data_IF_127963688920
#
_entry.id   IF_127963688920
#
_cell.length_a   1.000
_cell.length_b   1.000
_cell.length_c   1.000
_cell.angle_alpha   90.00
_cell.angle_beta   90.00
_cell.angle_gamma   90.00
#
_symmetry.space_group_name_H-M   'P 1'
#
loop_
_entity.id
_entity.type
_entity.pdbx_description
1 polymer ?
#
# COMPACT_ATOMS: atom_id res chain seq x y z
N UNK A 1 3.04 -15.26 0.25
CA UNK A 1 4.50 -15.21 0.71
C UNK A 1 5.20 -14.33 0.17
N UNK A 2 5.91 -13.30 1.03
CA UNK A 2 6.71 -12.56 1.23
C UNK A 2 7.99 -12.74 1.82
N UNK A 3 9.31 -12.68 1.27
CA UNK A 3 10.80 -13.63 1.94
C UNK A 3 11.51 -12.31 1.80
N UNK A 4 12.14 -11.52 2.52
CA UNK A 4 13.31 -10.97 2.23
C UNK A 4 14.87 -11.68 2.65
N UNK A 5 15.73 -11.70 2.71
CA UNK A 5 16.97 -12.79 2.82
C UNK A 5 17.88 -12.26 2.75
N UNK A 6 18.85 -11.62 3.71
CA UNK A 6 20.07 -10.15 4.42
C UNK A 6 20.01 -9.27 3.20
N UNK A 7 19.17 -8.46 2.94
CA UNK A 7 18.34 -7.37 2.47
C UNK A 7 19.36 -6.18 3.08
N UNK A 8 20.07 -5.81 2.10
CA UNK A 8 20.54 -4.39 2.29
C UNK A 8 20.59 -3.43 1.14
N UNK A 9 20.13 -2.06 1.45
CA UNK A 9 19.69 -1.05 0.87
C UNK A 9 20.29 0.42 1.08
N UNK A 10 21.06 1.15 0.26
CA UNK A 10 21.34 2.26 0.61
C UNK A 10 20.92 3.71 -0.81
N UNK A 11 20.67 4.71 -0.07
CA UNK A 11 20.48 5.87 -0.96
C UNK A 11 21.84 6.48 -1.15
N UNK A 12 22.77 6.56 -2.24
CA UNK A 12 23.82 6.68 -2.55
C UNK A 12 24.90 6.01 -1.19
N UNK A 13 25.54 6.55 -0.31
CA UNK A 13 26.11 5.83 0.46
C UNK A 13 25.75 6.12 1.53
N UNK A 14 24.69 6.14 2.11
CA UNK A 14 24.10 6.32 3.10
C UNK A 14 23.10 5.06 3.44
N UNK A 15 23.63 3.75 3.89
CA UNK A 15 23.01 2.78 4.47
C UNK A 15 21.60 3.41 4.67
N UNK A 16 20.27 2.11 4.48
CA UNK A 16 18.92 2.44 4.74
C UNK A 16 18.52 1.24 5.59
N UNK A 17 18.90 0.14 5.11
CA UNK A 17 18.23 -1.14 5.30
C UNK A 17 19.74 -1.96 5.21
N UNK A 18 19.53 -2.69 6.78
CA UNK A 18 20.97 -3.58 6.59
C UNK A 18 20.64 -4.77 7.20
N UNK A 19 21.23 -5.77 6.28
CA UNK A 19 20.86 -7.52 6.47
C UNK A 19 19.32 -7.53 7.15
N UNK A 20 18.59 -6.92 6.30
CA UNK A 20 16.98 -7.43 7.16
C UNK A 20 16.87 -8.98 6.42
N UNK A 21 16.52 -9.74 7.68
CA UNK A 21 15.93 -10.98 7.03
C UNK A 21 14.20 -11.19 7.72
N UNK A 22 13.29 -11.55 6.80
CA UNK A 22 12.26 -11.90 7.15
C UNK A 22 11.55 -12.31 6.26
N UNK A 23 10.23 -13.40 7.32
CA UNK A 23 9.25 -13.46 6.15
C UNK A 23 7.81 -12.92 6.60
N UNK A 24 6.67 -12.55 5.54
CA UNK A 24 5.50 -12.58 6.02
C UNK A 24 4.68 -13.11 5.51
N UNK A 25 3.48 -14.01 6.21
CA UNK A 25 2.77 -14.95 5.54
C UNK A 25 1.88 -14.50 5.10
N UNK A 26 0.90 -15.31 3.80
CA UNK A 26 -0.33 -14.43 3.60
C UNK A 26 -1.52 -14.33 4.42
N UNK A 27 -2.12 -13.49 4.27
CA UNK A 27 -2.94 -13.09 5.85
C UNK A 27 -1.98 -12.55 6.74
N UNK A 28 -1.34 -12.07 7.11
CA UNK A 28 -0.77 -11.68 8.11
C UNK A 28 -0.30 -10.11 8.41
N UNK A 29 -0.96 -9.24 9.19
CA UNK A 29 -0.89 -8.38 9.48
C UNK A 29 0.37 -7.85 10.21
N UNK A 30 1.23 -6.97 9.70
CA UNK A 30 2.70 -6.39 10.26
C UNK A 30 2.73 -5.38 10.01
N UNK A 31 3.14 -5.18 11.36
CA UNK A 31 3.63 -3.39 11.99
C UNK A 31 5.17 -3.03 11.46
N UNK A 32 5.55 -2.22 10.81
CA UNK A 32 6.58 -1.59 10.65
C UNK A 32 6.55 0.06 11.64
N UNK A 33 7.38 -0.41 12.62
CA UNK A 33 7.93 0.34 13.60
C UNK A 33 9.36 0.70 13.44
N UNK A 34 9.39 2.01 14.47
CA UNK A 34 10.75 2.52 14.50
C UNK A 34 10.76 4.26 14.16
N UNK A 35 11.95 4.87 14.72
CA UNK A 35 12.22 5.99 14.46
C UNK A 35 11.49 6.96 12.84
N UNK A 36 11.51 8.31 12.80
CA UNK A 36 11.39 8.62 11.76
C UNK A 36 12.78 8.47 11.08
N UNK A 37 12.73 8.18 9.59
CA UNK A 37 13.79 8.05 8.71
C UNK A 37 14.38 6.85 9.08
N UNK A 38 14.32 6.23 10.07
CA UNK A 38 14.58 4.73 10.25
C UNK A 38 14.53 3.87 9.13
N UNK A 39 14.17 4.27 7.45
CA UNK A 39 13.58 3.00 6.32
C UNK A 39 12.61 2.48 6.29
N UNK A 40 11.11 2.85 7.23
CA UNK A 40 10.03 2.47 6.96
C UNK A 40 9.40 2.57 5.45
N UNK A 41 9.33 3.93 5.02
CA UNK A 41 9.01 4.01 3.56
C UNK A 41 9.60 3.44 2.42
N UNK A 42 11.27 3.07 3.06
CA UNK A 42 12.31 3.10 1.95
C UNK A 42 11.63 1.28 1.94
N UNK A 43 11.58 0.72 3.18
CA UNK A 43 11.46 -0.98 2.71
C UNK A 43 10.01 -1.25 2.54
N UNK A 44 8.91 0.22 2.45
CA UNK A 44 7.59 -0.02 1.61
C UNK A 44 8.17 -0.37 -0.06
N UNK A 45 8.44 0.83 -0.10
CA UNK A 45 9.17 0.83 -1.46
C UNK A 45 9.84 -0.65 -2.38
N UNK A 46 10.57 -1.10 -1.68
CA UNK A 46 11.51 -2.01 -2.03
C UNK A 46 10.73 -3.04 -2.30
N UNK A 47 9.31 -3.72 -1.34
CA UNK A 47 8.42 -4.11 -1.12
C UNK A 47 6.76 -3.92 -2.15
N UNK A 48 7.06 -3.46 -2.68
CA UNK A 48 6.29 -2.59 -3.82
C UNK A 48 7.52 -2.74 -5.44
N UNK A 49 8.48 -2.99 -5.11
CA UNK A 49 9.12 -3.33 -6.00
C UNK A 49 9.62 -1.84 -7.18
N UNK A 50 9.47 -0.71 -6.32
CA UNK A 50 9.86 0.35 -6.78
C UNK A 50 11.21 1.13 -6.60
N UNK A 51 12.12 0.15 -5.64
CA UNK A 51 13.61 -0.02 -5.39
C UNK A 51 13.79 -1.53 -5.31
N UNK A 52 15.06 -1.68 -5.50
CA UNK A 52 15.87 -3.11 -5.70
C UNK A 52 16.60 -3.45 -3.99
N UNK A 53 16.65 -4.65 -3.80
CA UNK A 53 17.91 -4.83 -3.25
C UNK A 53 19.21 -4.44 -3.27
N UNK A 54 20.45 -4.34 -2.81
CA UNK A 54 21.58 -3.70 -3.13
C UNK A 54 22.37 -4.98 -2.99
N UNK A 55 22.00 -5.98 -1.88
CA UNK A 55 22.56 -6.83 -1.55
C UNK A 55 21.27 -7.72 -0.93
N UNK A 56 21.31 -8.99 -0.89
CA UNK A 56 20.65 -10.32 -0.76
C UNK A 56 19.40 -10.59 -1.62
N UNK A 57 18.18 -10.63 -1.23
CA UNK A 57 17.14 -11.21 -2.17
C UNK A 57 15.96 -11.00 -1.28
N UNK A 58 14.97 -10.14 -2.46
CA UNK A 58 13.03 -10.02 -1.94
C UNK A 58 12.63 -11.23 -3.02
N UNK A 59 12.00 -12.23 -2.41
CA UNK A 59 10.91 -12.77 -3.09
C UNK A 59 9.51 -12.70 -2.92
N UNK A 60 8.74 -12.54 -3.61
CA UNK A 60 6.94 -12.69 -3.52
C UNK A 60 6.51 -13.87 -4.65
N UNK A 61 6.14 -14.40 -3.49
CA UNK A 61 5.57 -16.02 -4.11
C UNK A 61 6.41 -16.73 -4.61
N UNK A 62 7.25 -17.00 -4.25
CA UNK A 62 8.36 -18.04 -4.56
C UNK A 62 9.55 -17.39 -5.57
N UNK A 63 8.74 -16.05 -6.20
CA UNK A 63 9.46 -15.58 -7.44
C UNK A 63 10.38 -14.38 -6.63
N UNK A 64 12.11 -14.71 -7.33
CA UNK A 64 12.89 -13.31 -6.56
C UNK A 64 12.48 -12.12 -7.57
N UNK A 65 12.12 -10.64 -7.29
CA UNK A 65 11.55 -9.80 -7.43
C UNK A 65 13.13 -8.95 -7.92
N UNK A 66 13.18 -8.26 -8.89
CA UNK A 66 14.23 -7.46 -9.24
C UNK A 66 13.90 -6.74 -10.47
N UNK A 67 15.04 -5.32 -10.51
CA UNK A 67 14.59 -4.16 -11.51
C UNK A 67 14.71 -4.60 -13.41
N UNK A 68 15.32 -5.88 -13.56
CA UNK A 68 14.96 -6.95 -14.86
C UNK A 68 13.68 -7.33 -15.00
N UNK A 69 13.31 -8.09 -13.72
CA UNK A 69 11.62 -8.69 -14.27
C UNK A 69 10.72 -7.64 -14.02
N UNK A 70 10.95 -6.64 -13.35
CA UNK A 70 9.67 -5.35 -13.00
C UNK A 70 9.91 -4.81 -14.26
N UNK A 71 10.88 -4.66 -15.49
CA UNK A 71 10.78 -3.84 -16.67
C UNK A 71 9.92 -4.92 -17.86
N UNK A 72 10.03 -6.19 -17.62
CA UNK A 72 8.64 -6.98 -17.71
C UNK A 72 7.35 -6.54 -18.06
N UNK A 73 6.76 -5.83 -19.22
CA UNK A 73 5.06 -4.87 -18.69
C UNK A 73 4.31 -6.22 -18.16
N UNK A 74 4.22 -7.64 -18.60
CA UNK A 74 2.59 -9.02 -18.22
C UNK A 74 3.97 -8.85 -16.80
N UNK A 75 4.59 -9.33 -16.25
CA UNK A 75 5.73 -9.35 -14.83
C UNK A 75 4.84 -8.36 -13.72
N UNK A 76 5.41 -7.47 -14.41
CA UNK A 76 5.26 -5.90 -13.57
C UNK A 76 3.45 -5.73 -13.14
N UNK A 77 2.41 -5.83 -14.50
CA UNK A 77 0.70 -5.67 -14.07
C UNK A 77 0.56 -6.95 -13.26
N UNK A 78 1.11 -8.21 -13.40
CA UNK A 78 0.91 -9.14 -12.65
C UNK A 78 1.25 -8.80 -11.13
N UNK A 79 2.26 -8.21 -10.75
CA UNK A 79 2.96 -7.74 -9.08
C UNK A 79 1.79 -7.20 -8.90
N UNK A 80 1.80 -5.70 -9.23
CA UNK A 80 0.83 -4.60 -9.18
C UNK A 80 -0.84 -4.97 -9.11
N UNK A 81 -1.18 -5.72 -9.76
CA UNK A 81 -2.26 -6.45 -9.39
C UNK A 81 -2.72 -6.78 -7.55
N UNK A 82 -1.37 -7.48 -7.37
CA UNK A 82 -1.13 -8.62 -6.50
C UNK A 82 -1.10 -7.47 -5.15
N UNK A 83 0.30 -6.72 -5.63
CA UNK A 83 0.68 -5.44 -3.89
C UNK A 83 0.77 -4.08 -4.38
N UNK A 84 -0.75 -3.61 -3.54
CA UNK A 84 -1.31 -2.50 -3.53
C UNK A 84 0.01 -1.40 -2.99
N UNK A 85 0.01 -0.27 -2.73
CA UNK A 85 0.54 0.28 -2.15
C UNK A 85 -0.02 1.86 -2.10
N UNK A 86 -0.76 2.47 -0.78
CA UNK A 86 -1.37 3.44 -0.53
C UNK A 86 -0.01 4.45 0.18
N UNK A 87 0.20 5.42 -0.41
CA UNK A 87 1.34 6.41 -0.39
C UNK A 87 1.37 7.51 1.24
N UNK A 88 1.56 7.60 2.09
CA UNK A 88 1.92 8.51 3.06
C UNK A 88 1.20 10.00 2.87
N UNK A 89 1.97 10.81 1.38
CA UNK A 89 1.46 12.18 0.66
C UNK A 89 0.27 11.16 -0.63
N UNK A 90 -1.17 11.45 -0.02
CA UNK A 90 -2.28 11.20 -1.19
C UNK A 90 -1.70 12.31 -2.52
N UNK A 91 -0.90 13.42 -2.66
CA UNK A 91 -1.08 14.19 -3.47
C UNK A 91 -0.20 13.75 -4.69
N UNK A 92 1.02 12.65 -4.11
CA UNK A 92 1.80 12.09 -4.84
C UNK A 92 1.41 10.29 -5.60
N UNK A 93 -0.39 10.12 -5.13
CA UNK A 93 -0.85 9.20 -5.46
C UNK A 93 -1.83 9.59 -6.60
N UNK A 94 -2.55 10.51 -6.47
CA UNK A 94 -3.61 11.23 -6.99
C UNK A 94 -3.11 11.91 -8.07
N UNK A 95 -3.76 11.53 -9.31
CA UNK A 95 -3.27 12.39 -10.90
C UNK A 95 -4.29 12.44 -11.67
N UNK A 96 -5.54 11.88 -11.67
CA UNK A 96 -6.64 11.78 -12.50
C UNK A 96 -7.67 12.99 -12.58
N UNK A 97 -8.49 12.80 -13.42
CA UNK A 97 -9.18 14.38 -13.87
C UNK A 97 -10.47 14.43 -12.64
N UNK A 98 -10.74 13.35 -12.07
CA UNK A 98 -11.80 12.79 -11.31
C UNK A 98 -11.73 12.08 -10.21
N UNK A 99 -12.25 11.65 -9.11
CA UNK A 99 -12.37 10.85 -8.26
C UNK A 99 -12.58 9.36 -8.76
N UNK A 100 -13.69 9.61 -9.50
CA UNK A 100 -14.30 8.37 -10.35
C UNK A 100 -12.91 7.89 -11.31
N UNK A 101 -12.58 8.53 -12.05
CA UNK A 101 -11.81 8.27 -12.82
C UNK A 101 -10.10 7.53 -12.00
N UNK A 102 -9.84 8.23 -10.93
CA UNK A 102 -8.94 7.25 -10.36
C UNK A 102 -8.90 6.25 -9.68
N UNK A 103 -10.38 6.19 -9.36
CA UNK A 103 -10.70 4.99 -8.99
C UNK A 103 -11.01 3.37 -9.74
N UNK A 104 -11.28 4.06 -11.14
CA UNK A 104 -11.20 3.49 -12.74
C UNK A 104 -9.83 2.90 -13.01
N UNK A 105 -9.06 4.08 -12.55
CA UNK A 105 -7.77 3.43 -13.48
C UNK A 105 -6.99 2.34 -12.93
N UNK A 106 -6.81 1.80 -12.14
CA UNK A 106 -6.20 0.91 -11.77
C UNK A 106 -6.99 -0.63 -12.64
N UNK A 107 -8.30 -0.89 -12.02
CA UNK A 107 -9.00 -1.94 -12.71
C UNK A 107 -9.23 -1.60 -14.64
N UNK A 108 -8.78 -0.63 -15.06
CA UNK A 108 -8.89 -0.13 -16.32
C UNK A 108 -7.85 -1.21 -17.02
N UNK A 109 -6.67 -0.50 -16.32
CA UNK A 109 -4.95 -1.35 -16.78
C UNK A 109 -4.97 -2.63 -16.36
N UNK A 110 -5.91 -3.67 -15.24
CA UNK A 110 -5.95 -4.93 -15.37
C UNK A 110 -6.96 -5.54 -16.19
N UNK A 111 -7.72 -4.64 -17.51
CA UNK A 111 -8.03 -4.95 -18.40
C UNK A 111 -9.55 -5.44 -18.18
N UNK A 112 -9.95 -5.30 -17.01
CA UNK A 112 -11.29 -5.62 -16.30
C UNK A 112 -12.57 -4.75 -17.57
N UNK A 113 -13.63 -6.27 -17.66
CA UNK A 113 -14.67 -5.90 -18.61
C UNK A 113 -15.00 -4.16 -17.99
N UNK A 114 -15.75 -3.64 -18.53
CA UNK A 114 -16.64 -2.00 -18.27
C UNK A 114 -17.51 -2.29 -17.15
N UNK A 115 -18.22 -3.32 -16.93
CA UNK A 115 -19.68 -3.52 -16.10
C UNK A 115 -18.69 -3.72 -14.81
N UNK A 116 -17.54 -4.63 -14.69
CA UNK A 116 -16.74 -5.39 -13.44
C UNK A 116 -16.31 -3.56 -12.91
N UNK A 117 -15.85 -2.73 -13.75
CA UNK A 117 -14.99 -1.91 -13.56
C UNK A 117 -15.91 -0.90 -12.51
N UNK A 118 -17.10 -0.13 -13.25
CA UNK A 118 -18.25 0.86 -12.91
C UNK A 118 -18.83 0.45 -11.63
N UNK A 119 -19.16 -1.24 -11.62
CA UNK A 119 -19.42 -2.00 -9.80
C UNK A 119 -18.24 -1.44 -8.98
N UNK A 120 -17.06 -2.19 -9.18
CA UNK A 120 -16.12 -1.93 -8.26
C UNK A 120 -15.74 -0.52 -8.03
N UNK A 121 -16.14 0.63 -8.94
CA UNK A 121 -15.88 2.10 -8.32
C UNK A 121 -17.66 2.26 -7.79
N UNK A 122 -18.37 2.15 -8.23
CA UNK A 122 -19.65 2.28 -7.27
C UNK A 122 -19.63 1.76 -5.89
N UNK A 123 -19.21 0.46 -5.71
CA UNK A 123 -19.53 -0.02 -4.36
C UNK A 123 -17.85 0.63 -3.29
N UNK A 124 -16.61 0.95 -4.11
CA UNK A 124 -15.36 1.96 -3.68
C UNK A 124 -16.25 3.41 -3.10
N UNK A 125 -16.59 3.99 -4.04
CA UNK A 125 -17.10 5.13 -3.77
C UNK A 125 -18.49 5.18 -2.53
N UNK A 126 -18.82 4.32 -2.34
CA UNK A 126 -20.09 4.21 -1.23
C UNK A 126 -19.50 3.71 -0.20
N UNK A 127 -18.44 2.52 -0.26
CA UNK A 127 -17.86 2.45 1.33
C UNK A 127 -17.01 3.28 1.99
N UNK A 128 -16.62 3.91 0.71
CA UNK A 128 -15.61 5.32 1.30
C UNK A 128 -16.25 6.78 1.98
N UNK A 129 -17.36 6.70 1.26
CA UNK A 129 -17.87 7.90 1.10
C UNK A 129 -17.68 9.28 0.43
N UNK A 130 -17.51 8.50 -0.80
CA UNK A 130 -17.26 9.51 -1.36
C UNK A 130 -17.74 9.63 -2.51
N UNK A 131 -19.25 9.40 -2.88
CA UNK A 131 -20.02 9.32 -3.59
C UNK A 131 -20.70 10.38 -4.38
N UNK A 132 -20.43 11.52 -3.33
CA UNK A 132 -20.88 13.00 -4.10
C UNK A 132 -19.65 13.47 -4.42
N UNK A 133 -18.35 13.07 -3.99
CA UNK A 133 -17.05 13.86 -4.81
C UNK A 133 -16.59 13.21 -5.99
N UNK A 134 -17.39 12.00 -6.55
CA UNK A 134 -17.18 11.09 -7.72
C UNK A 134 -16.78 12.05 -8.95
N UNK A 135 -17.55 12.97 -9.13
CA UNK A 135 -17.09 14.11 -10.58
C UNK A 135 -15.89 14.94 -10.01
N UNK A 136 -15.86 15.69 -8.59
CA UNK A 136 -14.65 16.46 -8.30
C UNK A 136 -12.98 15.86 -8.81
N UNK A 137 -12.71 16.74 -9.25
CA UNK A 137 -11.18 16.92 -9.20
C UNK A 137 -9.85 16.30 -8.09
N UNK A 138 -9.71 15.56 -7.70
CA UNK A 138 -8.45 15.12 -6.75
C UNK A 138 -7.62 16.47 -5.93
N UNK A 139 -7.24 17.19 -7.07
CA UNK A 139 -6.84 18.51 -5.91
C UNK A 139 -7.87 19.44 -5.03
N UNK A 140 -8.59 19.42 -5.52
CA UNK A 140 -10.01 19.80 -4.76
C UNK A 140 -10.43 19.61 -3.57
N UNK A 141 -10.09 18.48 -3.33
CA UNK A 141 -10.66 17.64 -2.23
C UNK A 141 -10.00 17.77 -0.78
N UNK A 142 -10.48 18.03 0.69
CA UNK A 142 -9.29 18.27 1.85
C UNK A 142 -8.26 17.19 1.89
N UNK A 143 -7.93 17.17 2.94
CA UNK A 143 -6.90 15.83 2.84
C UNK A 143 -7.26 14.34 3.09
N UNK A 144 -8.56 14.49 3.88
CA UNK A 144 -8.97 13.72 4.28
C UNK A 144 -9.54 12.48 3.14
N UNK A 145 -10.27 13.63 2.40
CA UNK A 145 -11.00 13.26 1.24
C UNK A 145 -9.96 12.42 0.10
N UNK A 146 -8.76 13.15 0.40
CA UNK A 146 -7.62 13.08 -1.00
C UNK A 146 -7.60 11.31 0.20
N UNK A 147 -6.74 11.49 1.18
CA UNK A 147 -6.46 9.88 1.80
C UNK A 147 -7.34 8.86 1.51
N UNK A 148 -9.03 8.81 1.66
CA UNK A 148 -9.82 7.95 1.35
C UNK A 148 -9.76 7.59 -0.02
N UNK A 149 -9.58 8.68 -1.01
CA UNK A 149 -9.60 8.68 -2.53
C UNK A 149 -8.63 7.87 -2.50
N UNK A 150 -7.19 8.14 -2.23
CA UNK A 150 -6.24 6.75 -2.60
C UNK A 150 -6.51 5.80 -2.15
N UNK A 151 -6.86 5.51 -0.41
CA UNK A 151 -7.25 4.30 -0.16
C UNK A 151 -8.31 3.33 -1.33
N UNK A 152 -9.41 4.32 -1.50
CA UNK A 152 -10.14 3.54 -1.96
C UNK A 152 -9.94 3.13 -3.78
N UNK A 153 -8.59 4.01 -4.43
CA UNK A 153 -7.99 3.15 -5.81
C UNK A 153 -7.31 2.37 -5.83
N UNK A 154 -6.91 1.76 -4.56
CA UNK A 154 -6.13 0.45 -4.18
C UNK A 154 -7.22 -0.78 -4.03
N UNK A 155 -8.64 -0.26 -3.03
CA UNK A 155 -9.41 -1.27 -3.09
C UNK A 155 -10.22 -1.64 -4.60
N UNK A 156 -10.31 -0.54 -5.48
CA UNK A 156 -10.88 -1.10 -6.80
C UNK A 156 -10.16 -2.03 -6.93
N UNK A 157 -8.80 -2.40 -7.17
CA UNK A 157 -7.72 -3.18 -7.65
C UNK A 157 -7.97 -4.66 -6.78
N UNK A 158 -8.44 -4.50 -5.73
CA UNK A 158 -8.48 -5.92 -4.76
C UNK A 158 -7.39 -6.79 -4.97
N UNK A 159 -5.88 -5.82 -4.09
CA UNK A 159 -4.87 -6.84 -4.21
C UNK A 159 -4.99 -7.66 -2.99
N UNK A 160 -3.88 -8.71 -3.05
CA UNK A 160 -3.48 -9.58 -2.25
C UNK A 160 -2.98 -9.05 -0.85
N UNK A 161 -1.63 -8.06 -1.12
CA UNK A 161 -1.02 -7.36 -0.34
C UNK A 161 -1.34 -5.83 -0.27
N UNK A 162 -1.50 -5.62 0.71
CA UNK A 162 -1.84 -4.20 1.16
C UNK A 162 -0.46 -3.22 2.29
N UNK A 163 0.33 -2.71 1.40
CA UNK A 163 1.35 -1.95 1.82
C UNK A 163 0.73 -0.53 2.27
N UNK A 164 1.18 0.17 3.54
CA UNK A 164 0.49 1.40 3.52
C UNK A 164 1.22 2.21 4.80
N UNK A 165 1.68 3.73 3.71
CA UNK A 165 2.63 4.67 4.44
C UNK A 165 1.86 5.50 5.09
N UNK A 166 2.08 5.47 6.43
CA UNK A 166 0.70 6.20 7.41
C UNK A 166 -0.38 6.39 6.87
N UNK A 167 -1.38 5.52 6.76
CA UNK A 167 -2.75 5.56 6.47
C UNK A 167 -3.92 6.39 7.15
N UNK A 168 -3.17 6.42 8.67
CA UNK A 168 -3.72 7.58 9.42
C UNK A 168 -3.54 8.92 9.38
N UNK A 169 -2.46 9.56 8.13
CA UNK A 169 -2.06 10.77 8.36
C UNK A 169 -3.32 11.37 7.09
N UNK A 170 -3.46 12.61 7.67
CA UNK A 170 -4.24 13.73 7.15
C UNK A 170 -6.31 13.15 7.40
N UNK A 171 -5.96 12.03 8.09
CA UNK A 171 -7.59 11.89 8.69
C UNK A 171 -7.98 12.33 9.93
N UNK A 172 -9.35 12.97 9.73
CA UNK A 172 -10.32 13.42 11.28
C UNK A 172 -10.13 12.27 12.22
N UNK A 173 -10.38 12.62 12.83
CA UNK A 173 -11.26 11.64 13.92
C UNK A 173 -12.66 10.55 13.01
N UNK A 174 -13.22 11.30 12.98
CA UNK A 174 -14.20 10.48 11.46
C UNK A 174 -13.46 9.18 10.78
N UNK A 175 -12.67 10.45 10.18
CA UNK A 175 -11.54 9.41 8.73
C UNK A 175 -10.94 8.35 9.75
N UNK A 176 -10.32 8.71 10.83
CA UNK A 176 -9.39 7.21 11.95
C UNK A 176 -10.51 5.90 12.17
N UNK A 177 -12.02 6.79 12.92
CA UNK A 177 -12.80 5.91 13.40
C UNK A 177 -13.08 4.55 11.76
N UNK A 178 -13.42 5.57 10.98
CA UNK A 178 -13.71 4.83 9.53
C UNK A 178 -12.67 4.00 9.34
N UNK A 179 -11.35 3.87 9.51
CA UNK A 179 -10.12 3.26 9.11
C UNK A 179 -9.64 1.99 10.51
N UNK A 180 -9.82 2.37 11.10
CA UNK A 180 -9.95 1.11 12.38
C UNK A 180 -11.03 0.32 12.38
N UNK A 181 -12.33 0.10 11.48
CA UNK A 181 -12.98 -0.48 11.41
C UNK A 181 -12.66 -1.03 9.84
N UNK A 182 -11.85 -0.02 9.12
CA UNK A 182 -11.63 -0.75 7.33
C UNK A 182 -10.93 -1.74 7.46
N UNK A 183 -9.07 -1.84 8.82
CA UNK A 183 -8.59 -2.59 8.71
C UNK A 183 -8.65 -3.71 8.66
N UNK A 184 -9.20 -4.50 9.91
CA UNK A 184 -9.61 -5.45 10.15
C UNK A 184 -10.59 -6.48 9.36
N UNK A 185 -11.54 -5.18 8.80
CA UNK A 185 -12.05 -5.97 7.83
C UNK A 185 -11.25 -6.33 6.21
N UNK A 186 -9.89 -5.81 5.88
CA UNK A 186 -9.24 -6.33 4.62
C UNK A 186 -8.45 -7.48 5.98
N UNK A 187 -7.89 -7.58 6.47
CA UNK A 187 -7.65 -8.92 7.60
C UNK A 187 -8.49 -10.05 7.29
N UNK A 188 -10.19 -9.59 7.88
CA UNK A 188 -11.18 -10.86 8.02
C UNK A 188 -10.95 -11.29 6.43
N UNK A 189 -10.66 -10.82 5.38
CA UNK A 189 -11.10 -10.85 4.21
C UNK A 189 -9.49 -12.00 3.19
N UNK A 190 -9.06 -12.02 4.40
CA UNK A 190 -7.41 -13.19 4.56
C UNK A 190 -6.78 -11.96 3.70
N UNK A 191 -6.43 -10.50 3.49
CA UNK A 191 -5.30 -9.76 2.71
C UNK A 191 -3.86 -9.68 4.05
N UNK A 192 -3.09 -9.70 3.24
CA UNK A 192 -1.88 -9.48 3.81
C UNK A 192 -1.88 -7.66 4.16
N UNK A 193 -1.17 -7.51 5.43
CA UNK A 193 -1.19 -5.85 5.70
C UNK A 193 0.04 -6.23 5.97
N UNK A 194 1.02 -4.84 5.70
CA UNK A 194 2.26 -4.35 6.07
C UNK A 194 2.13 -2.54 5.98
N UNK A 195 1.74 -2.50 7.49
CA UNK A 195 1.63 -1.11 7.69
C UNK A 195 2.78 -0.08 8.41
N UNK A 196 3.32 0.92 7.73
CA UNK A 196 4.01 1.62 8.83
C UNK A 196 3.73 2.30 9.45
N UNK A 197 3.41 2.66 10.69
CA UNK A 197 2.37 3.71 11.36
C UNK A 197 3.36 4.23 13.06
N UNK A 198 3.49 5.45 13.47
CA UNK A 198 3.91 5.86 14.63
C UNK A 198 2.69 5.54 15.78
N UNK A 199 1.30 5.19 15.26
CA UNK A 199 0.10 5.27 15.88
C UNK A 199 -0.06 3.86 16.03
N UNK A 200 0.93 2.92 16.70
CA UNK A 200 0.65 1.45 16.88
C UNK A 200 -0.56 1.03 18.13
N UNK A 201 -0.89 1.92 18.77
CA UNK A 201 -1.69 1.47 19.83
C UNK A 201 -3.24 1.49 19.30
N UNK A 202 -3.38 2.21 18.01
CA UNK A 202 -4.55 2.13 17.28
C UNK A 202 -4.81 0.92 16.77
N UNK A 203 -3.70 0.60 16.14
CA UNK A 203 -3.74 -0.77 15.39
C UNK A 203 -4.09 -1.93 16.51
N UNK A 204 -3.48 -1.86 17.51
CA UNK A 204 -3.84 -2.95 18.66
C UNK A 204 -3.76 -4.18 18.43
N UNK A 205 -4.89 -4.79 18.60
CA UNK A 205 -5.22 -6.49 18.30
C UNK A 205 -5.55 -6.80 16.71
N UNK A 206 -5.12 -6.04 16.06
CA UNK A 206 -5.07 -5.89 14.26
C UNK A 206 -3.69 -6.84 13.97
N UNK A 207 -2.97 -6.13 14.51
CA UNK A 207 -1.37 -6.49 14.43
C UNK A 207 -0.78 -8.14 15.21
N UNK A 208 -0.30 -9.15 14.05
CA UNK A 208 0.04 -10.67 13.86
C UNK A 208 1.20 -10.07 14.68
N UNK A 209 2.38 -9.19 13.84
CA UNK A 209 3.73 -8.81 14.04
C UNK A 209 4.35 -7.48 14.07
N UNK A 210 5.50 -7.43 14.48
CA UNK A 210 6.01 -6.05 14.45
C UNK A 210 7.56 -6.17 14.33
N UNK A 211 7.89 -5.51 13.01
CA UNK A 211 9.25 -5.56 12.65
C UNK A 211 9.52 -3.75 12.74
N UNK A 212 10.53 -3.60 13.84
CA UNK A 212 11.61 -2.70 14.14
C UNK A 212 12.44 -2.44 13.11
N UNK A 213 12.10 -1.15 12.45
CA UNK A 213 13.16 -1.08 10.92
C UNK A 213 14.05 0.04 11.84
N UNK A 214 15.37 -0.53 11.88
CA UNK A 214 16.53 0.23 12.61
C UNK A 214 17.00 0.58 11.21
N UNK A 215 17.66 2.44 11.24
CA UNK A 215 17.79 2.75 10.69
C UNK A 215 20.08 2.11 11.13
N UNK A 216 20.34 2.44 10.05
CA UNK A 216 21.78 2.25 10.13
C UNK A 216 22.58 3.03 10.27
#
# INVERSE_FOLDING_TARGET
>A
MIQLDDVCFAYDDRPILSHLTETIEPGQAVLLSGPNGSGKSTLLRLLNGLIFPQQGTYSFDGTIITAGKMRDHAYSKWFHQRVGYVWQNPNSQLFCSSVREELAFGPVQMGLKPADIRQRVDDALELLGLTRLASRPPYTLSGGEKKRTAIASILTMNPQVWTMDEPESYLDADGLAWLEDFLPSLKAAGKTLIIASHHADRLGSLIDKELVVRGS
#
